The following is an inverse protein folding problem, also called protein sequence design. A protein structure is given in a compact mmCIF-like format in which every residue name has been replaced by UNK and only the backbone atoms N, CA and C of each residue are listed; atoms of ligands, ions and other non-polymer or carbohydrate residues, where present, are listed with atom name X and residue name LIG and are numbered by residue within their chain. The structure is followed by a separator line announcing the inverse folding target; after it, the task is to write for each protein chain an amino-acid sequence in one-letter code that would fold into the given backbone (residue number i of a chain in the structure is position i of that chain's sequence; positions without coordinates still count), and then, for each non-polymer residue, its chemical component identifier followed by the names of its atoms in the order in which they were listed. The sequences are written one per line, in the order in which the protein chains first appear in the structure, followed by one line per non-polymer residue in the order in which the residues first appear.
data_IF_454545933107
#
_entry.id   IF_454545933107
#
_cell.length_a   1.000
_cell.length_b   1.000
_cell.length_c   1.000
_cell.angle_alpha   90.00
_cell.angle_beta   90.00
_cell.angle_gamma   90.00
#
_symmetry.space_group_name_H-M   'P 1'
#
loop_
_entity.id
_entity.type
_entity.pdbx_description
1 polymer ?
#
# COMPACT_ATOMS: atom_id res chain seq x y z
N UNK A 1 16.59 0.28 -43.67
CA UNK A 1 16.29 -0.22 -42.91
C UNK A 1 14.64 -0.85 -43.61
N UNK A 2 15.01 -2.75 -43.19
CA UNK A 2 13.42 -3.08 -43.75
C UNK A 2 12.61 -2.88 -42.76
N UNK A 3 10.89 -2.97 -43.31
CA UNK A 3 10.00 -3.45 -42.28
C UNK A 3 10.10 -4.71 -40.81
N UNK A 4 11.61 -5.93 -41.34
CA UNK A 4 11.99 -6.99 -40.91
C UNK A 4 12.73 -6.12 -39.48
N UNK A 5 13.26 -5.79 -40.04
CA UNK A 5 14.35 -4.56 -38.98
C UNK A 5 14.31 -4.16 -38.07
N UNK A 6 13.01 -3.37 -38.00
CA UNK A 6 12.60 -2.42 -37.50
C UNK A 6 11.26 -3.04 -36.38
N UNK A 7 11.02 -4.10 -36.96
CA UNK A 7 9.98 -5.23 -35.79
C UNK A 7 11.43 -5.95 -34.66
N UNK A 8 12.47 -6.40 -35.61
CA UNK A 8 13.70 -6.86 -34.34
C UNK A 8 13.98 -5.94 -33.80
N UNK A 9 14.18 -4.80 -33.96
CA UNK A 9 14.66 -3.51 -33.03
C UNK A 9 13.80 -3.34 -31.92
N UNK A 10 12.23 -3.45 -31.95
CA UNK A 10 11.54 -3.26 -31.57
C UNK A 10 11.13 -4.12 -30.77
N UNK A 11 11.14 -5.43 -31.16
CA UNK A 11 11.22 -6.86 -29.79
C UNK A 11 12.38 -6.53 -28.67
N UNK A 12 13.68 -6.46 -29.75
CA UNK A 12 14.69 -6.14 -28.90
C UNK A 12 14.83 -5.35 -27.75
N UNK A 13 14.12 -3.98 -28.30
CA UNK A 13 13.90 -2.87 -27.49
C UNK A 13 13.60 -3.06 -26.09
N UNK A 14 11.74 -4.21 -26.13
CA UNK A 14 10.49 -4.42 -25.33
C UNK A 14 11.54 -5.29 -24.64
N UNK A 15 11.77 -6.45 -24.89
CA UNK A 15 12.94 -7.04 -24.07
C UNK A 15 13.83 -6.97 -23.38
N UNK A 16 15.08 -5.92 -23.79
CA UNK A 16 15.88 -5.00 -22.91
C UNK A 16 14.74 -4.41 -21.89
N UNK A 17 13.96 -3.68 -22.31
CA UNK A 17 13.12 -3.02 -21.20
C UNK A 17 12.38 -3.98 -20.01
N UNK A 18 12.15 -5.02 -20.72
CA UNK A 18 11.48 -6.31 -19.23
C UNK A 18 12.87 -6.64 -18.57
N UNK A 19 13.92 -7.26 -19.41
CA UNK A 19 14.95 -7.41 -18.34
C UNK A 19 15.74 -6.67 -17.68
N UNK A 20 15.80 -5.48 -18.08
CA UNK A 20 16.23 -4.60 -16.99
C UNK A 20 15.75 -4.39 -16.01
N UNK A 21 14.51 -3.77 -16.41
CA UNK A 21 13.14 -3.47 -15.10
C UNK A 21 13.12 -4.42 -14.02
N UNK A 22 13.16 -5.65 -14.57
CA UNK A 22 13.59 -6.82 -13.37
C UNK A 22 14.70 -6.78 -12.41
N UNK A 23 15.72 -6.49 -13.29
CA UNK A 23 16.99 -6.03 -12.46
C UNK A 23 16.99 -5.05 -11.98
N UNK A 24 16.47 -3.74 -12.03
CA UNK A 24 16.14 -2.44 -11.13
C UNK A 24 15.62 -3.02 -10.34
N UNK A 25 14.17 -3.54 -10.39
CA UNK A 25 13.27 -3.95 -9.20
C UNK A 25 13.94 -4.66 -8.18
N UNK A 26 14.84 -5.57 -8.43
CA UNK A 26 15.39 -6.31 -7.19
C UNK A 26 16.15 -4.78 -6.12
N UNK A 27 16.79 -4.01 -7.19
CA UNK A 27 17.85 -3.15 -6.51
C UNK A 27 16.90 -2.32 -5.49
N UNK A 28 15.74 -1.38 -6.03
CA UNK A 28 15.10 -0.97 -5.29
C UNK A 28 14.33 -1.34 -4.26
N UNK A 29 13.93 -3.08 -4.51
CA UNK A 29 13.14 -3.47 -3.59
C UNK A 29 13.91 -3.52 -2.21
N UNK A 30 14.77 -4.28 -2.31
CA UNK A 30 15.71 -4.67 -1.43
C UNK A 30 16.38 -3.02 -1.10
N UNK A 31 15.98 -1.86 -1.59
CA UNK A 31 16.45 -0.48 -0.55
C UNK A 31 15.19 0.13 0.17
N UNK A 32 14.13 -0.49 -0.48
CA UNK A 32 13.11 0.15 0.15
C UNK A 32 12.95 -0.91 1.94
N UNK A 33 12.98 -2.17 0.92
CA UNK A 33 12.77 -3.23 2.86
C UNK A 33 14.16 -2.71 3.85
N UNK A 34 15.26 -2.30 3.24
CA UNK A 34 15.71 -1.93 4.30
C UNK A 34 15.57 -0.54 5.36
N UNK A 35 14.23 0.67 4.27
CA UNK A 35 14.29 1.44 5.09
C UNK A 35 13.07 1.59 5.91
N UNK A 36 13.09 0.14 6.24
CA UNK A 36 11.46 0.41 6.66
C UNK A 36 11.40 0.19 8.29
N UNK A 37 12.51 -0.10 9.07
CA UNK A 37 13.47 0.16 10.13
C UNK A 37 12.63 -0.95 11.21
N UNK A 38 12.06 -2.16 10.69
CA UNK A 38 11.48 -3.08 11.66
C UNK A 38 12.49 -4.35 10.79
N UNK A 39 12.24 -5.66 11.63
CA UNK A 39 12.94 -6.59 11.22
C UNK A 39 11.65 -7.53 9.99
N UNK A 40 12.66 -7.94 8.62
CA UNK A 40 12.03 -8.03 7.69
C UNK A 40 11.84 -9.95 7.28
N UNK A 41 11.20 -10.23 8.00
CA UNK A 41 10.10 -11.91 8.30
C UNK A 41 10.51 -12.19 6.61
N UNK A 42 9.85 -11.86 5.69
CA UNK A 42 9.70 -11.83 4.39
C UNK A 42 9.46 -10.76 3.60
N UNK A 43 9.75 -10.91 2.70
CA UNK A 43 9.90 -9.79 1.25
C UNK A 43 9.61 -10.81 -0.22
N UNK A 44 8.67 -9.94 -1.14
CA UNK A 44 8.50 -10.41 -2.29
C UNK A 44 7.81 -9.33 -3.32
N UNK A 45 8.45 -9.21 -4.32
CA UNK A 45 8.42 -7.90 -4.92
C UNK A 45 8.67 -8.14 -6.18
N UNK A 46 8.40 -7.29 -7.24
CA UNK A 46 8.58 -7.24 -8.49
C UNK A 46 8.39 -6.07 -8.73
N UNK A 47 8.54 -5.20 -10.39
CA UNK A 47 8.89 -4.29 -10.76
C UNK A 47 7.60 -3.16 -9.95
N UNK A 48 6.52 -3.73 -10.06
CA UNK A 48 4.77 -2.72 -9.89
C UNK A 48 4.51 -2.85 -8.63
N UNK A 49 5.11 -3.78 -7.78
CA UNK A 49 4.70 -3.95 -5.98
C UNK A 49 5.80 -4.84 -5.42
N UNK A 50 5.85 -4.11 -3.82
CA UNK A 50 6.51 -4.90 -2.80
C UNK A 50 5.52 -5.03 -1.41
N UNK A 51 5.53 -6.31 -1.62
CA UNK A 51 4.97 -7.12 -0.43
C UNK A 51 6.14 -6.97 0.97
N UNK A 52 6.17 -7.04 1.80
CA UNK A 52 6.84 -6.84 2.80
C UNK A 52 5.86 -7.95 4.30
N UNK A 53 6.54 -8.41 4.77
CA UNK A 53 5.93 -9.03 6.17
C UNK A 53 7.10 -8.72 7.29
N UNK A 54 6.79 -7.85 8.12
CA UNK A 54 7.24 -7.39 9.15
C UNK A 54 7.27 -7.42 10.50
N UNK A 55 8.16 -7.54 11.28
CA UNK A 55 8.06 -7.86 12.64
C UNK A 55 8.49 -6.61 13.06
N UNK A 56 7.67 -5.77 13.93
CA UNK A 56 8.33 -4.05 14.55
C UNK A 56 8.29 -4.49 16.24
N UNK A 57 9.14 -4.83 16.82
CA UNK A 57 8.94 -5.41 18.09
C UNK A 57 7.55 -5.73 18.76
N UNK A 58 7.36 -7.49 18.02
CA UNK A 58 6.18 -7.94 18.53
C UNK A 58 5.03 -7.57 17.74
N UNK A 59 5.10 -6.54 16.86
CA UNK A 59 4.16 -6.00 16.33
C UNK A 59 3.72 -6.84 14.77
N UNK A 60 3.19 -7.70 14.27
CA UNK A 60 3.66 -8.13 12.91
C UNK A 60 2.69 -7.17 11.94
N UNK A 61 3.59 -6.34 10.92
CA UNK A 61 2.55 -5.80 9.78
C UNK A 61 3.06 -6.58 8.51
N UNK A 62 1.83 -6.48 7.58
CA UNK A 62 1.91 -6.92 6.23
C UNK A 62 2.11 -5.53 5.35
N UNK A 63 2.74 -5.27 4.63
CA UNK A 63 3.00 -3.64 3.64
C UNK A 63 3.30 -4.31 2.70
N UNK A 64 2.02 -3.85 1.55
CA UNK A 64 1.87 -3.47 0.24
C UNK A 64 2.23 -2.40 -0.13
N UNK A 65 3.45 -2.51 -1.05
CA UNK A 65 3.67 -1.08 -1.60
C UNK A 65 3.73 -1.44 -2.69
N UNK A 66 2.37 -0.64 -3.83
CA UNK A 66 2.25 -0.57 -5.14
C UNK A 66 2.68 0.47 -5.59
N UNK A 67 3.29 0.41 -6.94
CA UNK A 67 3.97 1.26 -7.57
C UNK A 67 2.97 1.17 -9.11
N UNK A 68 3.47 2.21 -10.03
CA UNK A 68 3.20 2.21 -11.31
C UNK A 68 3.51 1.23 -12.19
N UNK A 69 3.55 0.46 -12.98
CA UNK A 69 4.05 -1.03 -13.88
C UNK A 69 4.96 -0.54 -14.68
N UNK A 70 6.37 -0.16 -14.51
CA UNK A 70 6.95 1.01 -15.30
C UNK A 70 7.73 -0.26 -15.63
N UNK A 71 7.53 -1.63 -15.76
CA UNK A 71 8.57 -2.48 -16.21
C UNK A 71 7.52 -2.67 -17.74
N UNK A 72 6.42 -2.36 -18.08
CA UNK A 72 5.82 -2.26 -19.35
C UNK A 72 5.19 -0.87 -19.48
N UNK A 73 5.81 -0.41 -20.88
CA UNK A 73 5.78 1.20 -21.25
C UNK A 73 4.39 1.25 -21.35
N UNK A 74 3.27 0.30 -21.87
CA UNK A 74 2.36 1.08 -22.36
C UNK A 74 0.97 0.81 -21.42
N UNK A 75 1.33 -0.41 -20.37
CA UNK A 75 0.77 0.12 -19.28
C UNK A 75 0.93 0.77 -17.96
N UNK A 76 2.52 1.57 -17.90
CA UNK A 76 3.02 3.04 -17.76
C UNK A 76 2.11 3.74 -18.26
N UNK A 77 1.83 4.11 -19.54
CA UNK A 77 1.34 5.13 -20.30
C UNK A 77 -0.61 5.29 -19.81
N UNK A 78 -1.51 3.73 -20.13
CA UNK A 78 -2.30 3.61 -19.47
C UNK A 78 -2.60 4.14 -17.89
N UNK A 79 -2.04 3.96 -17.13
CA UNK A 79 -2.25 4.12 -15.61
C UNK A 79 -1.80 5.36 -15.24
N UNK A 80 -0.96 5.90 -16.29
CA UNK A 80 -0.66 7.63 -15.85
C UNK A 80 -1.99 8.47 -16.71
N UNK A 81 -2.61 7.75 -18.02
CA UNK A 81 -3.85 8.55 -18.28
C UNK A 81 -5.01 8.20 -17.47
N UNK A 82 -5.01 6.88 -17.04
CA UNK A 82 -6.33 6.59 -15.78
C UNK A 82 -6.16 7.70 -14.89
N UNK A 83 -4.74 8.50 -14.47
CA UNK A 83 -4.76 8.80 -12.96
C UNK A 83 -4.67 8.17 -12.16
N UNK A 84 -3.76 6.54 -12.28
CA UNK A 84 -3.73 5.87 -11.17
C UNK A 84 -2.36 6.67 -10.79
N UNK A 85 -2.39 6.15 -8.84
CA UNK A 85 -1.52 6.75 -7.98
C UNK A 85 -0.44 5.81 -7.74
N UNK A 86 0.60 5.44 -7.12
CA UNK A 86 1.34 4.85 -6.05
C UNK A 86 0.81 4.62 -4.48
N UNK A 87 0.45 3.63 -4.07
CA UNK A 87 0.07 3.49 -2.74
C UNK A 87 0.88 2.97 -1.81
N UNK A 88 0.50 2.88 -0.85
CA UNK A 88 0.97 1.68 0.28
C UNK A 88 -0.59 1.00 0.93
N UNK A 89 -0.60 0.02 1.40
CA UNK A 89 -1.56 -1.31 2.12
C UNK A 89 -0.47 -1.56 3.41
N UNK A 90 -1.05 -1.43 3.93
CA UNK A 90 -0.85 -2.18 5.48
C UNK A 90 -1.87 -2.91 6.17
N UNK A 91 -2.17 -3.95 6.81
CA UNK A 91 -2.72 -4.98 7.09
C UNK A 91 -1.95 -5.18 8.77
N UNK A 92 -2.77 -5.43 9.94
CA UNK A 92 -2.02 -5.74 11.00
C UNK A 92 -3.11 -6.56 11.78
N UNK A 93 -3.12 -7.18 12.92
CA UNK A 93 -4.36 -7.43 14.06
C UNK A 93 -3.77 -6.83 15.30
N UNK A 94 -5.24 -6.45 15.34
CA UNK A 94 -5.40 -5.19 16.94
C UNK A 94 -5.58 -6.53 18.04
N UNK A 95 -5.51 -5.73 19.16
CA UNK A 95 -5.44 -6.73 20.88
C UNK A 95 -7.08 -7.09 20.53
N UNK A 96 -7.96 -5.31 20.30
CA UNK A 96 -9.21 -5.27 20.66
C UNK A 96 -10.28 -5.50 19.41
N UNK A 97 -11.35 -6.14 19.59
CA UNK A 97 -11.89 -6.37 18.18
C UNK A 97 -12.79 -4.87 18.29
N UNK A 98 -12.39 -4.70 16.90
CA UNK A 98 -13.04 -2.88 16.53
C UNK A 98 -14.47 -3.38 15.58
N UNK A 99 -14.87 -4.19 15.66
CA UNK A 99 -16.42 -4.84 14.50
C UNK A 99 -15.84 -4.83 13.16
N UNK A 100 -16.81 -4.53 12.73
CA UNK A 100 -16.73 -4.40 11.00
C UNK A 100 -17.05 -2.95 10.41
N UNK A 101 -16.13 -2.22 10.16
CA UNK A 101 -16.54 -1.31 9.03
C UNK A 101 -15.30 -0.57 8.08
N UNK A 102 -16.15 0.09 6.73
CA UNK A 102 -15.17 0.33 6.21
C UNK A 102 -15.21 1.51 5.20
N UNK A 103 -14.13 2.95 5.76
CA UNK A 103 -14.40 3.95 5.65
C UNK A 103 -13.21 4.77 4.88
N UNK A 104 -13.31 5.54 3.63
CA UNK A 104 -12.65 5.81 2.60
C UNK A 104 -12.87 7.28 2.65
N UNK A 105 -11.53 8.22 2.11
CA UNK A 105 -12.09 9.78 2.11
C UNK A 105 -12.74 10.21 0.81
N UNK A 106 -13.23 8.72 -0.17
CA UNK A 106 -13.99 9.41 -1.38
C UNK A 106 -15.13 7.63 -1.14
N UNK A 107 -16.53 8.06 -1.31
CA UNK A 107 -17.63 7.03 -1.29
C UNK A 107 -18.67 8.11 -1.23
N UNK A 108 -19.78 7.10 -1.16
CA UNK A 108 -21.47 7.24 -0.62
C UNK A 108 -21.92 6.84 0.35
N UNK A 109 -21.29 7.03 1.23
CA UNK A 109 -21.41 6.33 2.79
C UNK A 109 -22.00 7.34 3.49
N UNK A 110 -21.86 7.29 4.96
CA UNK A 110 -22.11 7.96 6.09
C UNK A 110 -20.91 8.79 6.30
N UNK A 111 -21.23 10.41 6.35
CA UNK A 111 -19.50 10.97 6.24
C UNK A 111 -19.57 11.38 8.00
N UNK A 112 -18.13 10.79 8.11
CA UNK A 112 -17.74 11.28 9.54
C UNK A 112 -16.39 12.00 9.75
N UNK A 113 -16.25 13.17 9.79
CA UNK A 113 -15.51 14.23 9.28
C UNK A 113 -15.13 14.26 7.94
N UNK A 114 -13.68 13.48 7.86
CA UNK A 114 -13.17 13.48 5.84
C UNK A 114 -12.92 12.15 5.54
N UNK A 115 -13.88 11.06 6.21
CA UNK A 115 -14.57 10.21 5.90
C UNK A 115 -15.78 9.65 5.15
N UNK A 116 -15.86 8.60 4.55
CA UNK A 116 -17.45 8.29 4.34
C UNK A 116 -17.13 6.63 4.37
N UNK A 117 -17.92 6.58 5.72
CA UNK A 117 -18.35 4.86 6.26
C UNK A 117 -18.83 4.65 5.77
N UNK A 118 -19.56 3.06 5.49
CA UNK A 118 -20.26 2.18 5.51
C UNK A 118 -19.85 0.47 5.82
N UNK A 119 -20.56 0.05 5.72
CA UNK A 119 -20.70 -1.13 6.74
C UNK A 119 -20.20 -1.39 7.91
N UNK A 120 -20.52 -0.53 8.73
CA UNK A 120 -20.32 -1.01 10.49
C UNK A 120 -21.55 -0.97 11.28
N UNK A 121 -20.25 -2.18 12.23
CA UNK A 121 -21.05 -3.23 13.33
C UNK A 121 -20.49 -2.43 14.75
N UNK A 122 -18.93 -2.03 14.30
CA UNK A 122 -18.13 -1.67 15.90
C UNK A 122 -18.84 -0.35 16.58
N UNK A 123 -18.86 -0.42 18.02
CA UNK A 123 -19.29 0.94 19.32
C UNK A 123 -18.51 2.04 18.34
N UNK A 124 -19.42 3.10 18.45
CA UNK A 124 -19.58 4.54 17.16
C UNK A 124 -18.29 4.87 18.42
N UNK A 125 -17.62 5.35 19.12
CA UNK A 125 -16.77 5.71 20.18
C UNK A 125 -15.15 4.83 19.33
N UNK A 126 -15.27 3.92 19.20
CA UNK A 126 -14.08 2.95 18.48
C UNK A 126 -14.13 3.50 16.91
N UNK A 127 -14.73 3.59 16.22
CA UNK A 127 -14.90 3.93 15.18
C UNK A 127 -14.67 5.17 14.66
N UNK A 128 -15.13 6.14 15.60
CA UNK A 128 -14.88 7.81 15.35
C UNK A 128 -13.79 8.26 16.23
N UNK A 129 -12.98 7.07 16.92
CA UNK A 129 -11.20 7.85 17.15
C UNK A 129 -10.70 6.66 16.31
N UNK A 130 -10.93 5.68 15.69
CA UNK A 130 -10.07 4.82 14.33
C UNK A 130 -9.87 6.36 13.37
N UNK A 131 -10.74 6.53 12.87
CA UNK A 131 -11.11 7.59 11.90
C UNK A 131 -10.34 9.41 12.33
N UNK A 132 -10.30 9.72 13.76
CA UNK A 132 -9.71 10.88 13.95
C UNK A 132 -8.01 10.65 13.36
N UNK A 133 -7.58 8.94 14.33
CA UNK A 133 -6.12 8.91 14.06
C UNK A 133 -5.80 8.86 12.31
N UNK A 134 -6.87 7.72 11.55
CA UNK A 134 -6.28 7.54 10.45
C UNK A 134 -6.08 9.06 9.70
N UNK A 135 -7.41 10.42 9.77
CA UNK A 135 -7.03 11.14 9.16
C UNK A 135 -5.77 12.02 9.67
N UNK A 136 -5.45 12.07 10.84
CA UNK A 136 -3.95 12.44 11.02
C UNK A 136 -3.11 11.86 10.78
N UNK A 137 -2.71 10.41 10.42
CA UNK A 137 -1.82 9.79 9.81
C UNK A 137 -1.97 9.97 8.98
N UNK A 138 -3.20 10.78 7.83
CA UNK A 138 -3.19 10.75 6.65
C UNK A 138 -3.37 9.60 5.39
N UNK A 139 -4.18 8.30 6.10
CA UNK A 139 -4.46 7.43 5.20
C UNK A 139 -5.67 8.04 4.66
N UNK A 140 -5.74 6.83 3.72
CA UNK A 140 -6.79 7.41 2.48
C UNK A 140 -8.09 6.78 2.77
N UNK A 141 -7.93 5.09 3.29
CA UNK A 141 -9.03 4.05 3.55
C UNK A 141 -8.49 3.58 4.61
N UNK A 142 -9.06 3.41 5.56
CA UNK A 142 -9.34 2.61 6.86
C UNK A 142 -10.37 1.23 6.95
N UNK A 143 -10.12 -0.04 7.09
CA UNK A 143 -11.20 -0.80 7.36
C UNK A 143 -10.80 -1.89 8.27
N UNK A 144 -11.91 -2.36 8.63
CA UNK A 144 -11.54 -3.42 10.20
C UNK A 144 -12.62 -4.14 9.64
N UNK A 145 -11.80 -5.66 10.00
CA UNK A 145 -12.62 -6.93 10.21
C UNK A 145 -12.57 -7.49 11.39
N UNK A 146 -12.96 -7.03 12.51
CA UNK A 146 -12.87 -7.51 13.96
C UNK A 146 -11.72 -7.07 14.51
N UNK A 147 -10.36 -7.86 14.58
CA UNK A 147 -9.50 -7.80 15.09
C UNK A 147 -8.33 -7.65 14.04
N UNK A 148 -8.69 -7.55 12.70
CA UNK A 148 -8.11 -7.30 11.74
C UNK A 148 -8.13 -5.86 11.01
N UNK A 149 -6.61 -4.99 11.22
CA UNK A 149 -6.97 -3.67 10.24
C UNK A 149 -6.39 -3.80 8.43
N UNK A 150 -6.61 -2.51 8.08
CA UNK A 150 -6.55 -2.39 6.88
C UNK A 150 -5.94 -0.65 6.66
N UNK A 151 -5.15 -0.58 6.34
CA UNK A 151 -4.96 1.17 6.32
C UNK A 151 -4.27 1.42 5.09
N UNK A 152 -4.61 2.24 3.74
CA UNK A 152 -4.27 2.40 3.02
C UNK A 152 -3.61 3.91 2.33
N UNK A 153 -2.32 4.33 2.38
CA UNK A 153 -1.80 5.56 2.36
C UNK A 153 -1.68 5.95 0.57
N UNK A 154 -1.55 7.28 0.37
CA UNK A 154 -1.33 7.61 -1.02
C UNK A 154 0.14 8.23 -0.96
N UNK A 155 1.11 7.29 -0.29
CA UNK A 155 2.91 7.80 -0.42
C UNK A 155 2.97 6.25 0.15
N UNK A 156 4.26 5.62 -0.75
CA UNK A 156 5.26 4.72 -0.80
C UNK A 156 6.60 4.19 0.22
N UNK A 157 6.90 5.56 1.00
CA UNK A 157 7.79 5.72 1.47
C UNK A 157 7.50 4.80 2.88
N UNK A 158 8.16 3.45 2.81
CA UNK A 158 7.73 2.43 3.55
C UNK A 158 8.17 2.79 5.40
N UNK A 159 8.97 3.50 5.47
CA UNK A 159 9.69 4.38 7.04
C UNK A 159 8.21 5.03 7.44
N UNK A 160 8.10 5.81 6.79
CA UNK A 160 6.76 6.60 7.26
C UNK A 160 5.68 5.93 7.04
N UNK A 161 5.04 4.69 6.20
CA UNK A 161 3.75 3.97 6.01
C UNK A 161 3.70 3.05 7.73
N UNK A 162 4.97 2.46 8.17
CA UNK A 162 5.37 1.79 8.92
C UNK A 162 5.27 2.50 10.16
N UNK A 163 6.33 4.01 10.50
CA UNK A 163 5.45 4.44 11.30
C UNK A 163 4.37 5.02 11.59
N UNK A 164 3.10 5.66 10.93
CA UNK A 164 2.05 5.76 10.67
C UNK A 164 1.30 4.51 11.11
N UNK A 165 1.31 3.63 10.84
CA UNK A 165 0.69 2.25 11.48
C UNK A 165 0.89 1.60 12.48
N UNK A 166 2.57 2.12 12.83
CA UNK A 166 2.57 1.84 14.41
C UNK A 166 1.79 2.77 15.44
N UNK A 167 1.80 3.88 15.40
CA UNK A 167 1.37 5.37 15.76
C UNK A 167 -0.38 4.26 15.69
N UNK A 168 -0.81 4.17 14.57
CA UNK A 168 -2.40 4.24 14.75
C UNK A 168 -2.65 2.48 15.11
N UNK A 169 -2.02 1.54 15.59
CA UNK A 169 -2.01 0.46 16.47
C UNK A 169 -2.37 0.29 18.10
N UNK A 170 -0.61 1.84 18.25
CA UNK A 170 -0.93 1.82 19.97
C UNK A 170 -2.03 2.92 20.14
N UNK A 171 -2.58 3.60 19.08
CA UNK A 171 -3.68 4.81 19.56
C UNK A 171 -5.11 3.72 19.67
N UNK A 172 -4.99 3.20 19.17
CA UNK A 172 -6.13 1.63 19.23
C UNK A 172 -6.21 0.89 20.58
N UNK A 173 -5.24 0.86 21.15
CA UNK A 173 -4.75 -0.21 22.36
C UNK A 173 -5.11 0.49 23.49
N UNK A 174 -4.78 1.27 23.52
CA UNK A 174 -5.47 2.43 24.77
C UNK A 174 -6.91 2.57 25.09
#
# INVERSE_FOLDING_TARGET
MTPLDLIIALVLLIGGWYSASHLAARLFNARAARRCQCEVVRSIGNPASLFLDLNCGGVKLELLINRLPWDNPINLAASVVAGRRPYALVRFKTSRDLGVFDASRSGGGRRVGNYYLVNTSGPREVVDRALELADSLGAWRVTASNHLVQLLFPYVDCRRVVEASLKFYNGLSL
#
